data_IF_911535293032
#
_entry.id   IF_911535293032
#
_cell.length_a   1.000
_cell.length_b   1.000
_cell.length_c   1.000
_cell.angle_alpha   90.00
_cell.angle_beta   90.00
_cell.angle_gamma   90.00
#
_symmetry.space_group_name_H-M   'P 1'
#
loop_
_entity.id
_entity.type
_entity.pdbx_description
1 polymer ?
#
# COMPACT_ATOMS: atom_id res chain seq x y z
N UNK A 1 7.19 4.04 -15.10
CA UNK A 1 8.02 2.77 -14.02
C UNK A 1 6.87 2.22 -13.71
N UNK A 2 6.16 1.16 -13.62
CA UNK A 2 5.38 -0.08 -13.33
C UNK A 2 6.50 -0.47 -12.12
N UNK A 3 5.77 -0.42 -11.15
CA UNK A 3 6.04 -1.36 -10.13
C UNK A 3 5.14 -2.78 -9.79
N UNK A 4 6.59 -3.76 -9.64
CA UNK A 4 5.73 -5.48 -9.86
C UNK A 4 6.30 -6.10 -8.74
N UNK A 5 4.94 -6.78 -8.00
CA UNK A 5 5.23 -6.98 -6.42
C UNK A 5 4.93 -8.93 -6.37
N UNK A 6 5.54 -10.00 -6.36
CA UNK A 6 4.98 -11.05 -6.49
C UNK A 6 4.87 -11.73 -4.93
N UNK A 7 3.23 -12.22 -5.05
CA UNK A 7 2.90 -13.10 -3.76
C UNK A 7 3.21 -14.05 -3.88
N UNK A 8 4.27 -14.91 -3.10
CA UNK A 8 3.87 -16.58 -3.22
C UNK A 8 3.50 -17.15 -2.30
N UNK A 9 2.60 -16.65 -1.22
CA UNK A 9 2.05 -17.59 0.16
C UNK A 9 0.92 -16.94 0.12
N UNK A 10 -0.22 -17.73 0.36
CA UNK A 10 -1.91 -17.61 0.76
C UNK A 10 -1.49 -16.80 2.57
N UNK A 11 -2.27 -15.33 2.05
CA UNK A 11 -2.50 -14.62 3.70
C UNK A 11 -3.75 -15.45 3.82
N UNK A 12 -3.32 -16.00 5.00
CA UNK A 12 -4.43 -16.51 6.05
C UNK A 12 -4.68 -15.78 7.10
N UNK A 13 -6.51 -15.85 7.34
CA UNK A 13 -6.65 -15.07 8.77
C UNK A 13 -6.68 -16.29 9.47
N UNK A 14 -5.39 -16.18 10.88
CA UNK A 14 -4.79 -17.01 11.20
C UNK A 14 -5.48 -18.10 11.48
N UNK A 15 -4.36 -19.53 11.64
CA UNK A 15 -4.49 -20.42 12.19
C UNK A 15 -3.14 -20.58 13.34
N UNK A 16 -4.04 -20.67 14.85
CA UNK A 16 -2.57 -20.95 15.81
C UNK A 16 -2.23 -22.31 15.36
N UNK A 17 -0.94 -22.57 15.00
CA UNK A 17 -0.06 -23.78 15.77
C UNK A 17 1.08 -23.54 15.17
N UNK A 18 2.56 -23.05 15.73
CA UNK A 18 3.56 -24.45 16.01
C UNK A 18 4.60 -23.66 16.49
N UNK A 19 5.27 -23.37 17.70
CA UNK A 19 5.99 -22.44 18.05
C UNK A 19 6.86 -23.31 18.64
N UNK A 20 8.88 -23.35 18.47
CA UNK A 20 9.63 -22.92 19.15
C UNK A 20 10.33 -21.86 19.64
N UNK A 21 10.53 -21.38 20.52
CA UNK A 21 10.75 -20.57 21.24
C UNK A 21 11.64 -19.20 20.33
N UNK A 22 11.74 -17.87 20.69
CA UNK A 22 12.29 -17.39 21.70
C UNK A 22 11.67 -16.02 21.39
N UNK A 23 11.19 -15.48 22.35
CA UNK A 23 10.72 -13.74 23.25
C UNK A 23 9.73 -13.01 22.31
N UNK A 24 9.04 -12.41 23.36
CA UNK A 24 7.59 -12.25 22.85
C UNK A 24 7.66 -10.75 22.96
N UNK A 25 6.55 -10.20 22.09
CA UNK A 25 6.83 -8.78 21.63
C UNK A 25 5.24 -8.53 22.68
N UNK A 26 5.67 -7.25 23.56
CA UNK A 26 4.76 -7.31 24.32
C UNK A 26 3.31 -5.84 23.23
N UNK A 27 2.46 -6.10 23.96
CA UNK A 27 1.30 -5.13 23.25
C UNK A 27 2.02 -4.05 23.49
N UNK A 28 2.24 -3.24 22.22
CA UNK A 28 2.53 -2.03 22.28
C UNK A 28 2.98 -1.37 20.79
N UNK A 29 3.16 -0.04 20.41
CA UNK A 29 3.74 0.55 19.05
C UNK A 29 5.20 -0.98 18.47
N UNK A 30 5.20 -1.11 17.40
CA UNK A 30 6.41 -1.95 16.82
C UNK A 30 6.91 -1.23 15.73
N UNK A 31 8.39 -1.07 15.53
CA UNK A 31 8.71 -0.53 14.42
C UNK A 31 9.29 -1.56 13.67
N UNK A 32 8.53 -1.62 12.63
CA UNK A 32 9.03 -2.65 11.04
C UNK A 32 10.11 -2.08 10.53
N UNK A 33 11.37 -2.59 10.70
CA UNK A 33 12.68 -2.14 9.79
C UNK A 33 13.08 -3.31 9.58
N UNK A 34 13.94 -3.33 7.89
CA UNK A 34 14.35 -4.50 7.30
C UNK A 34 14.22 -5.83 7.73
N UNK A 35 12.55 -5.71 7.88
CA UNK A 35 11.72 -7.30 8.05
C UNK A 35 12.39 -7.83 9.41
N UNK A 36 12.47 -6.81 10.38
CA UNK A 36 12.30 -7.23 11.81
C UNK A 36 11.60 -5.91 12.78
N UNK A 37 11.01 -6.92 13.68
CA UNK A 37 10.01 -6.07 14.51
C UNK A 37 10.93 -5.40 15.87
N UNK A 38 10.67 -4.55 16.04
CA UNK A 38 11.65 -3.55 17.62
C UNK A 38 10.05 -2.88 18.18
N UNK A 39 9.94 -3.41 19.64
CA UNK A 39 9.43 -3.00 20.37
C UNK A 39 9.66 -1.59 21.00
N UNK A 40 8.88 -0.51 20.84
CA UNK A 40 8.80 0.46 21.39
C UNK A 40 8.39 0.47 22.86
N UNK A 41 9.38 0.94 23.91
CA UNK A 41 8.53 0.97 25.59
C UNK A 41 8.18 2.55 25.45
N UNK A 42 6.44 2.65 26.14
CA UNK A 42 6.15 3.83 26.33
C UNK A 42 7.14 4.70 27.66
N UNK A 43 7.25 6.36 26.89
CA UNK A 43 7.70 7.13 27.47
C UNK A 43 9.98 7.06 26.75
N UNK A 44 9.86 5.63 26.60
CA UNK A 44 11.38 5.60 26.52
C UNK A 44 12.16 6.41 25.25
N UNK A 45 12.79 6.91 25.41
CA UNK A 45 13.51 7.20 24.00
C UNK A 45 14.57 6.24 23.33
N UNK A 46 14.20 6.12 21.65
CA UNK A 46 14.86 4.97 21.34
C UNK A 46 16.03 5.74 20.17
N UNK A 47 17.25 5.49 20.46
CA UNK A 47 18.06 6.02 19.37
C UNK A 47 18.10 5.11 18.03
N UNK A 48 17.86 5.55 17.03
CA UNK A 48 18.28 4.87 15.52
C UNK A 48 19.59 5.54 14.93
N UNK A 49 20.50 4.73 14.03
CA UNK A 49 21.57 5.42 13.26
C UNK A 49 22.11 4.09 12.93
N UNK A 50 23.01 4.50 12.27
CA UNK A 50 24.09 3.33 11.97
C UNK A 50 25.36 2.98 12.99
N UNK A 51 25.39 3.54 13.84
CA UNK A 51 26.32 3.11 15.09
C UNK A 51 25.71 1.70 15.75
N UNK A 52 26.65 0.97 15.89
CA UNK A 52 26.40 -0.06 16.99
C UNK A 52 26.04 -0.19 18.38
N UNK A 53 26.41 1.23 19.18
CA UNK A 53 25.94 1.58 20.33
C UNK A 53 24.46 2.08 19.97
N UNK A 54 23.54 2.47 19.02
CA UNK A 54 22.68 2.75 18.59
C UNK A 54 21.31 1.76 19.76
N UNK A 55 20.18 2.44 20.07
CA UNK A 55 19.41 1.48 20.71
C UNK A 55 18.85 0.65 19.31
N UNK A 56 18.46 1.35 17.87
CA UNK A 56 18.27 0.98 16.54
C UNK A 56 18.99 0.74 15.47
N UNK A 57 19.62 0.10 15.37
CA UNK A 57 20.69 0.03 13.75
C UNK A 57 20.21 0.10 12.62
N UNK A 58 20.07 0.40 12.15
CA UNK A 58 19.91 1.04 10.52
C UNK A 58 21.22 0.93 9.34
N UNK A 59 21.03 0.48 8.50
CA UNK A 59 21.72 0.70 7.19
C UNK A 59 21.80 1.46 6.43
N UNK A 60 22.23 1.49 5.58
CA UNK A 60 22.64 2.29 3.78
C UNK A 60 23.36 3.79 4.24
N UNK A 61 23.86 4.07 2.77
CA UNK A 61 24.80 5.16 2.80
C UNK A 61 24.12 6.62 2.87
N UNK A 62 23.73 6.46 3.84
CA UNK A 62 22.80 8.40 3.65
C UNK A 62 22.53 8.64 5.41
N UNK A 63 22.95 7.17 6.60
CA UNK A 63 22.49 7.19 7.87
C UNK A 63 23.54 7.44 8.52
N UNK A 64 23.39 8.80 9.39
CA UNK A 64 24.03 9.01 10.14
C UNK A 64 24.58 7.98 11.65
N UNK A 65 25.90 8.43 12.40
CA UNK A 65 25.94 7.23 13.74
C UNK A 65 25.03 7.44 14.41
N UNK A 66 24.28 8.24 14.82
CA UNK A 66 23.30 8.89 15.55
C UNK A 66 21.99 9.85 14.51
N UNK A 67 20.88 9.29 14.44
CA UNK A 67 20.37 9.66 12.85
C UNK A 67 19.21 10.28 13.74
N UNK A 68 18.52 9.50 14.40
CA UNK A 68 16.68 10.16 14.66
C UNK A 68 16.67 9.44 16.18
N UNK A 69 16.36 10.33 16.89
CA UNK A 69 15.00 9.72 18.54
C UNK A 69 13.51 9.59 18.38
N UNK A 70 13.71 8.21 18.40
CA UNK A 70 11.96 7.45 18.71
C UNK A 70 11.36 7.73 19.57
N UNK A 71 9.75 8.65 19.85
CA UNK A 71 9.22 8.08 21.21
C UNK A 71 7.47 7.11 20.69
N UNK A 72 7.39 6.46 21.35
CA UNK A 72 5.95 5.91 21.23
C UNK A 72 5.27 6.88 22.12
N UNK A 73 4.29 7.16 21.47
CA UNK A 73 2.32 8.12 21.94
C UNK A 73 1.65 6.99 21.87
N UNK A 74 0.64 7.60 22.93
CA UNK A 74 -0.86 6.97 22.20
C UNK A 74 -1.25 6.99 21.01
N UNK A 75 -1.27 5.46 20.11
CA UNK A 75 -1.51 5.38 18.93
C UNK A 75 -0.68 6.11 17.30
N UNK A 76 0.47 6.47 18.50
CA UNK A 76 1.41 6.70 17.28
C UNK A 76 3.28 6.36 17.78
N UNK A 77 4.19 7.00 16.99
CA UNK A 77 5.51 7.22 17.28
C UNK A 77 5.92 8.96 16.97
N UNK A 78 6.82 9.73 17.50
CA UNK A 78 7.14 11.14 17.79
C UNK A 78 8.86 10.62 17.02
N UNK A 79 9.28 11.38 15.85
CA UNK A 79 10.59 11.02 15.48
C UNK A 79 11.20 12.52 14.81
N UNK A 80 12.45 12.48 15.93
CA UNK A 80 13.10 13.86 16.18
C UNK A 80 14.32 13.45 15.34
N UNK A 81 14.72 14.42 14.42
CA UNK A 81 16.08 15.16 13.82
C UNK A 81 16.88 15.32 14.65
N UNK A 82 18.26 14.20 15.14
CA UNK A 82 19.29 14.57 15.60
C UNK A 82 19.82 15.22 15.56
N UNK A 83 20.02 16.42 13.98
CA UNK A 83 20.95 17.31 13.67
C UNK A 83 22.06 16.24 13.14
N UNK A 84 21.11 15.33 12.39
CA UNK A 84 22.26 14.39 10.58
C UNK A 84 22.12 15.66 9.69
N UNK A 85 22.79 15.89 8.78
CA UNK A 85 22.62 16.66 7.73
C UNK A 85 21.29 16.94 6.77
N UNK A 86 20.20 15.98 7.46
CA UNK A 86 18.85 16.44 6.87
C UNK A 86 17.91 15.42 6.44
N UNK A 87 18.03 14.20 7.21
CA UNK A 87 17.86 12.70 6.10
C UNK A 87 16.77 12.09 7.29
N UNK A 88 15.57 12.71 8.13
CA UNK A 88 14.43 12.34 7.98
C UNK A 88 13.90 12.75 6.87
N UNK A 89 12.96 11.76 5.76
CA UNK A 89 12.17 12.45 4.93
C UNK A 89 11.05 11.83 4.82
N UNK A 90 9.86 12.72 4.92
CA UNK A 90 8.82 12.28 4.14
C UNK A 90 8.35 12.41 2.98
N UNK A 91 7.93 11.87 2.14
CA UNK A 91 7.54 12.28 0.64
C UNK A 91 8.41 12.98 -0.25
N UNK A 92 9.67 13.21 -0.09
CA UNK A 92 10.45 13.48 -0.30
C UNK A 92 11.22 15.05 0.42
N UNK A 93 10.17 15.63 1.21
CA UNK A 93 10.34 16.66 1.78
C UNK A 93 11.28 16.70 3.29
N UNK A 94 12.32 17.26 4.26
CA UNK A 94 12.78 17.25 5.08
C UNK A 94 11.96 17.56 5.96
N UNK A 95 12.05 17.02 6.91
CA UNK A 95 11.30 17.07 8.46
C UNK A 95 12.41 16.83 9.70
N UNK A 96 12.25 18.11 10.42
CA UNK A 96 12.58 17.73 12.02
C UNK A 96 12.14 17.47 13.01
N UNK A 97 10.80 17.16 12.80
CA UNK A 97 10.13 16.42 13.94
C UNK A 97 8.93 16.21 12.69
N UNK A 98 8.39 14.46 13.14
CA UNK A 98 7.20 13.97 13.13
C UNK A 98 6.46 13.61 13.65
N UNK A 99 5.07 13.35 13.82
CA UNK A 99 4.37 12.59 14.46
C UNK A 99 3.68 11.48 13.68
N UNK A 100 3.75 10.02 13.55
CA UNK A 100 3.37 9.38 12.83
C UNK A 100 2.46 8.03 13.51
N UNK A 101 1.25 8.38 12.76
CA UNK A 101 0.19 7.49 13.54
C UNK A 101 0.82 5.61 12.92
N UNK A 102 -0.03 4.72 14.35
CA UNK A 102 0.06 3.26 13.71
C UNK A 102 -0.66 3.14 12.45
N UNK A 103 0.03 2.40 11.89
CA UNK A 103 -0.26 2.15 10.03
C UNK A 103 0.37 3.16 9.31
N UNK A 104 1.31 4.45 9.57
CA UNK A 104 2.07 5.40 9.08
C UNK A 104 3.63 4.72 9.05
N UNK A 105 4.22 5.76 7.99
CA UNK A 105 5.52 4.97 7.47
C UNK A 105 6.17 6.40 7.52
N UNK A 106 7.56 6.59 7.87
CA UNK A 106 8.37 7.23 7.36
C UNK A 106 9.71 6.59 6.94
N UNK A 107 10.70 7.29 6.48
CA UNK A 107 11.55 7.17 5.86
C UNK A 107 12.95 7.88 6.40
N UNK A 108 14.33 6.97 6.49
CA UNK A 108 15.17 7.40 7.37
C UNK A 108 16.78 7.43 6.15
N UNK A 109 16.90 8.26 5.47
CA UNK A 109 17.51 7.78 3.95
C UNK A 109 16.28 7.43 2.60
N UNK A 110 17.15 6.19 3.12
CA UNK A 110 16.07 4.91 1.91
C UNK A 110 15.48 3.81 2.63
N UNK A 111 15.71 3.56 4.08
CA UNK A 111 15.05 2.78 5.07
C UNK A 111 13.69 3.00 5.17
N UNK A 112 12.30 2.20 4.83
CA UNK A 112 11.23 2.61 5.50
C UNK A 112 11.51 2.31 6.96
N UNK A 113 10.63 2.96 7.73
CA UNK A 113 10.24 2.50 8.92
C UNK A 113 8.80 2.59 9.22
N UNK A 114 8.32 0.94 9.60
CA UNK A 114 6.74 1.18 9.58
C UNK A 114 6.43 1.03 11.06
N UNK A 115 5.37 1.84 11.32
CA UNK A 115 4.83 1.83 12.46
C UNK A 115 3.66 0.86 12.66
N UNK A 116 3.53 -0.29 13.37
CA UNK A 116 2.58 -1.51 13.63
C UNK A 116 2.29 -1.60 15.13
N UNK A 117 1.34 -2.22 14.95
CA UNK A 117 0.29 -2.58 16.00
C UNK A 117 1.24 -3.62 16.59
N UNK A 118 1.33 -4.62 17.67
CA UNK A 118 1.94 -5.47 18.37
C UNK A 118 -0.16 -6.09 18.78
N UNK A 119 -0.23 -7.12 18.12
CA UNK A 119 -1.27 -8.16 17.98
C UNK A 119 -1.68 -9.46 18.97
N UNK A 120 -2.37 -9.21 20.17
CA UNK A 120 -2.57 -10.40 20.92
C UNK A 120 -1.85 -10.34 22.07
N UNK A 121 -2.47 -11.55 23.24
CA UNK A 121 -2.09 -11.78 24.63
C UNK A 121 -1.71 -12.71 24.82
N UNK A 122 -1.34 -14.09 24.06
CA UNK A 122 -0.53 -15.50 23.59
C UNK A 122 0.22 -15.97 22.45
N UNK A 123 1.22 -16.57 22.51
CA UNK A 123 1.85 -17.49 21.54
C UNK A 123 2.15 -16.42 20.32
N UNK A 124 3.36 -15.81 20.08
CA UNK A 124 3.66 -15.53 18.96
C UNK A 124 3.84 -13.64 18.28
N UNK A 125 3.63 -12.89 19.03
CA UNK A 125 3.80 -11.42 18.48
C UNK A 125 3.47 -11.36 16.96
N UNK A 126 1.99 -10.99 16.52
CA UNK A 126 1.78 -10.82 15.55
C UNK A 126 1.55 -9.51 15.48
N UNK A 127 2.13 -8.77 13.79
CA UNK A 127 1.98 -7.38 13.95
C UNK A 127 0.62 -6.99 12.89
N UNK A 128 -0.01 -5.93 13.17
CA UNK A 128 -0.74 -5.30 12.52
C UNK A 128 -0.47 -4.05 11.53
N UNK A 129 -0.91 -3.87 10.25
CA UNK A 129 -0.33 -2.50 9.57
C UNK A 129 -1.37 -2.46 8.48
N UNK A 130 -2.38 -1.50 8.59
CA UNK A 130 -2.66 -1.17 7.31
C UNK A 130 -3.92 -2.24 7.18
N UNK A 131 -4.61 -2.85 8.12
CA UNK A 131 -5.60 -4.19 8.18
C UNK A 131 -5.01 -5.85 7.73
N UNK A 132 -3.91 -5.44 7.65
CA UNK A 132 -2.82 -6.88 7.13
C UNK A 132 -2.56 -7.21 8.93
N UNK A 133 -2.32 -8.76 8.77
CA UNK A 133 -1.61 -9.34 9.98
C UNK A 133 -0.58 -10.09 9.78
N UNK A 134 0.69 -9.90 10.34
CA UNK A 134 2.00 -10.97 9.74
C UNK A 134 2.72 -11.25 11.08
N UNK A 135 3.42 -11.92 11.26
CA UNK A 135 4.40 -12.35 11.99
C UNK A 135 6.27 -12.61 11.08
N UNK A 136 6.13 -13.07 10.04
CA UNK A 136 7.09 -13.34 9.68
C UNK A 136 8.06 -12.02 9.16
N UNK A 137 9.54 -12.45 8.61
CA UNK A 137 10.33 -11.62 8.46
C UNK A 137 10.44 -11.16 6.71
N UNK A 138 9.71 -12.08 5.91
CA UNK A 138 9.35 -12.29 4.64
C UNK A 138 8.00 -11.10 4.79
N UNK A 139 6.95 -11.23 5.51
CA UNK A 139 6.07 -10.49 5.77
C UNK A 139 5.80 -9.12 5.84
N UNK A 140 7.03 -9.11 7.23
CA UNK A 140 7.47 -7.33 7.04
C UNK A 140 8.58 -7.02 5.92
N UNK A 141 8.81 -7.74 5.26
CA UNK A 141 9.62 -7.09 4.17
C UNK A 141 8.81 -6.29 3.58
N UNK A 142 8.01 -7.82 2.98
CA UNK A 142 6.68 -7.37 1.95
C UNK A 142 6.03 -6.03 2.56
N UNK A 143 5.12 -5.58 3.78
CA UNK A 143 5.31 -4.31 4.16
C UNK A 143 5.93 -2.98 3.68
N UNK A 144 7.36 -3.58 4.24
CA UNK A 144 8.31 -2.40 3.77
C UNK A 144 8.08 -2.00 2.57
N UNK A 145 8.19 -2.68 1.12
CA UNK A 145 8.14 -2.85 0.07
C UNK A 145 6.63 -2.10 -0.76
N UNK A 146 5.38 -2.82 -0.02
CA UNK A 146 3.95 -1.97 -0.26
C UNK A 146 4.07 -0.54 0.26
N UNK A 147 4.78 -0.16 1.19
CA UNK A 147 4.71 1.49 1.86
C UNK A 147 5.64 2.26 1.26
N UNK A 148 6.96 1.40 0.49
CA UNK A 148 7.43 2.31 -0.37
C UNK A 148 6.79 2.17 -1.54
N UNK A 149 6.13 1.34 -2.41
CA UNK A 149 4.96 1.62 -3.27
C UNK A 149 3.99 2.71 -3.65
N UNK A 150 3.32 2.79 -1.82
CA UNK A 150 2.11 3.95 -1.24
C UNK A 150 3.31 4.73 -1.25
N UNK A 151 4.12 5.31 -1.32
CA UNK A 151 4.60 6.66 -0.91
C UNK A 151 4.90 7.06 -2.62
N UNK A 152 4.26 6.69 -3.36
CA UNK A 152 5.06 6.98 -5.03
C UNK A 152 3.40 6.48 -5.94
N UNK A 153 3.10 7.90 -6.73
CA UNK A 153 1.86 7.69 -7.95
C UNK A 153 2.04 6.65 -9.15
N UNK A 154 3.43 5.40 -8.77
CA UNK A 154 3.38 4.93 -9.75
C UNK A 154 2.05 4.23 -9.57
N UNK A 155 2.22 3.33 -11.54
CA UNK A 155 1.26 1.88 -11.62
C UNK A 155 1.44 0.63 -10.77
N UNK A 156 0.86 0.04 -9.87
CA UNK A 156 1.30 -0.71 -9.04
C UNK A 156 0.67 -2.41 -9.75
N UNK A 157 1.28 -3.33 -9.59
CA UNK A 157 0.93 -4.59 -10.69
C UNK A 157 1.26 -5.62 -9.03
N UNK A 158 0.09 -6.24 -8.99
CA UNK A 158 0.35 -7.26 -8.04
C UNK A 158 0.11 -8.81 -8.14
N UNK A 159 1.42 -9.33 -8.46
CA UNK A 159 1.47 -10.93 -8.91
C UNK A 159 1.09 -11.88 -7.77
N UNK A 160 -0.15 -12.96 -7.81
CA UNK A 160 0.46 -13.90 -7.41
C UNK A 160 -1.01 -14.94 -6.83
N UNK A 161 -1.25 -15.99 -6.38
CA UNK A 161 -2.40 -16.90 -6.28
C UNK A 161 -3.56 -15.80 -5.58
N UNK A 162 -4.46 -16.87 -6.00
CA UNK A 162 -5.90 -16.38 -5.42
C UNK A 162 -5.83 -16.23 -3.84
N UNK A 163 -6.50 -15.63 -3.43
CA UNK A 163 -6.54 -15.98 -1.87
C UNK A 163 -5.38 -15.30 -0.83
N UNK A 164 -4.00 -14.84 -1.65
CA UNK A 164 -2.75 -14.28 -1.19
C UNK A 164 -3.01 -12.57 -0.85
N UNK A 165 -3.67 -12.33 -0.58
CA UNK A 165 -4.17 -11.05 0.12
C UNK A 165 -3.86 -10.10 -0.70
N UNK A 166 -4.10 -9.98 -2.35
CA UNK A 166 -3.49 -8.98 -3.14
C UNK A 166 -4.47 -7.66 -2.51
N UNK A 167 -5.48 -7.94 -2.09
CA UNK A 167 -6.96 -6.67 -2.36
C UNK A 167 -6.94 -5.85 -0.89
N UNK A 168 -6.03 -7.17 0.10
CA UNK A 168 -5.58 -5.96 1.16
C UNK A 168 -4.13 -5.09 1.16
N UNK A 169 -3.51 -5.59 -0.13
CA UNK A 169 -2.22 -5.22 -0.06
C UNK A 169 -2.57 -4.01 -0.81
N UNK A 170 -3.77 -3.88 -1.67
CA UNK A 170 -3.94 -2.45 -2.57
C UNK A 170 -4.55 -1.68 -1.72
N UNK A 171 -5.38 -1.98 -0.93
CA UNK A 171 -6.13 -1.40 -0.07
C UNK A 171 -5.03 -0.60 1.30
N UNK A 172 -3.88 -1.27 1.38
CA UNK A 172 -2.70 -0.71 1.99
C UNK A 172 -1.78 0.28 1.57
N UNK A 173 -1.73 -0.09 0.22
CA UNK A 173 -0.64 1.10 -0.51
C UNK A 173 -1.66 1.90 -0.73
N UNK A 174 -2.77 2.41 -0.89
CA UNK A 174 -3.94 3.40 -0.76
C UNK A 174 -4.04 4.18 0.03
N UNK A 175 -4.05 3.23 1.73
CA UNK A 175 -3.93 4.08 2.73
C UNK A 175 -2.76 4.64 3.26
N UNK A 176 -1.58 4.71 2.54
CA UNK A 176 -0.11 4.67 2.94
C UNK A 176 0.22 5.90 1.71
N UNK A 177 -0.86 6.30 0.19
CA UNK A 177 -0.50 7.35 -0.77
C UNK A 177 -0.76 8.66 -0.08
N UNK A 178 -0.76 9.54 -0.77
CA UNK A 178 -0.89 10.39 -1.22
C UNK A 178 -2.49 10.82 -1.29
N UNK A 179 -3.06 9.68 -1.99
CA UNK A 179 -4.74 9.95 -2.22
C UNK A 179 -5.37 8.81 -1.34
N UNK A 180 -4.84 8.77 -0.40
CA UNK A 180 -5.80 7.84 0.43
C UNK A 180 -7.14 8.88 1.28
N UNK A 181 -7.09 10.19 1.06
CA UNK A 181 -8.20 10.72 1.29
C UNK A 181 -9.31 10.69 -0.10
N UNK A 182 -9.09 10.43 -0.99
CA UNK A 182 -9.76 9.97 -2.10
C UNK A 182 -10.45 8.40 -2.30
N UNK A 183 -10.97 8.25 -3.20
CA UNK A 183 -12.30 7.11 -3.70
C UNK A 183 -10.67 6.00 -3.66
N UNK A 184 -11.03 4.67 -2.92
CA UNK A 184 -10.47 3.05 -3.36
C UNK A 184 -11.87 2.29 -4.35
N UNK A 185 -12.01 2.71 -5.73
CA UNK A 185 -12.69 2.01 -6.38
C UNK A 185 -12.06 0.89 -6.68
N UNK A 186 -12.66 -0.43 -6.56
CA UNK A 186 -12.68 -1.82 -6.71
C UNK A 186 -12.77 -2.34 -7.73
N UNK A 187 -12.69 -3.13 -8.87
CA UNK A 187 -13.62 -4.30 -9.68
C UNK A 187 -12.85 -5.57 -10.25
N UNK A 188 -13.84 -6.59 -9.69
CA UNK A 188 -13.30 -7.74 -10.08
C UNK A 188 -13.95 -7.72 -11.48
N UNK A 189 -12.50 -8.25 -12.69
CA UNK A 189 -12.33 -8.07 -13.48
C UNK A 189 -13.28 -9.47 -13.95
N UNK A 190 -12.82 -10.59 -13.36
CA UNK A 190 -13.51 -11.76 -13.76
C UNK A 190 -15.04 -11.95 -12.96
N UNK A 191 -15.68 -10.90 -12.67
CA UNK A 191 -17.01 -10.93 -12.58
C UNK A 191 -17.56 -10.21 -12.98
N UNK A 192 -17.45 -9.95 -14.22
CA UNK A 192 -17.40 -8.10 -15.56
C UNK A 192 -18.52 -9.10 -16.98
N UNK A 193 -19.76 -9.29 -17.41
CA UNK A 193 -19.62 -10.08 -18.47
C UNK A 193 -19.71 -8.88 -19.26
N UNK A 194 -18.80 -9.23 -20.47
CA UNK A 194 -18.22 -8.86 -21.63
C UNK A 194 -18.87 -7.91 -22.01
N UNK A 195 -20.51 -7.87 -22.28
CA UNK A 195 -21.16 -6.74 -22.85
C UNK A 195 -21.45 -5.46 -21.79
N UNK A 196 -21.44 -5.87 -20.32
CA UNK A 196 -21.02 -4.10 -19.94
C UNK A 196 -19.67 -3.95 -19.09
N UNK A 197 -19.31 -4.92 -19.33
CA UNK A 197 -17.34 -3.87 -18.81
C UNK A 197 -17.15 -3.22 -19.36
N UNK A 198 -17.25 -2.60 -20.20
CA UNK A 198 -17.00 -1.05 -20.95
C UNK A 198 -17.99 0.06 -20.20
N UNK A 199 -19.11 -0.28 -19.99
CA UNK A 199 -20.00 0.64 -19.49
C UNK A 199 -19.96 0.85 -17.90
N UNK A 200 -19.58 -0.67 -17.10
CA UNK A 200 -18.77 -0.33 -15.35
C UNK A 200 -17.65 0.07 -15.83
N UNK A 201 -16.45 -0.03 -16.34
CA UNK A 201 -15.38 0.62 -16.49
C UNK A 201 -15.27 2.10 -17.08
N UNK A 202 -16.02 2.62 -18.16
CA UNK A 202 -15.84 4.14 -18.73
C UNK A 202 -16.89 4.78 -18.64
N UNK A 203 -17.98 4.12 -18.16
CA UNK A 203 -19.62 4.55 -18.15
C UNK A 203 -20.13 4.67 -19.51
N UNK A 204 -21.72 5.32 -19.12
CA UNK A 204 -22.62 4.97 -20.31
C UNK A 204 -23.30 6.80 -20.09
N UNK A 205 -23.52 7.07 -21.43
CA UNK A 205 -24.42 8.24 -21.48
C UNK A 205 -25.82 7.85 -21.86
N UNK A 206 -27.04 8.32 -21.86
CA UNK A 206 -28.28 8.25 -21.94
C UNK A 206 -28.70 8.00 -23.38
N UNK A 207 -29.12 6.70 -24.17
CA UNK A 207 -28.93 6.82 -25.22
C UNK A 207 -27.92 6.28 -26.20
N UNK A 208 -26.93 5.81 -25.40
CA UNK A 208 -26.09 5.05 -26.14
C UNK A 208 -26.50 3.65 -26.96
N UNK A 209 -27.88 3.05 -26.17
CA UNK A 209 -27.79 1.60 -26.47
C UNK A 209 -29.40 1.12 -25.83
N UNK A 210 -30.09 0.58 -26.39
CA UNK A 210 -31.51 0.19 -25.99
C UNK A 210 -31.29 0.03 -24.83
N UNK A 211 -31.62 0.59 -23.56
CA UNK A 211 -32.05 0.37 -21.99
C UNK A 211 -31.06 1.61 -21.52
N UNK A 212 -30.01 2.25 -22.06
CA UNK A 212 -29.52 2.87 -21.26
C UNK A 212 -29.91 4.32 -21.25
N UNK A 213 -31.10 4.01 -19.99
CA UNK A 213 -32.43 4.96 -19.73
C UNK A 213 -31.37 5.98 -18.85
N UNK A 214 -30.09 6.61 -18.42
CA UNK A 214 -29.88 7.37 -17.64
C UNK A 214 -28.03 6.94 -17.71
N UNK A 215 -27.37 8.73 -17.75
CA UNK A 215 -26.80 8.30 -17.42
C UNK A 215 -25.54 7.57 -16.28
N UNK A 216 -24.64 6.68 -16.23
CA UNK A 216 -24.02 6.44 -14.81
C UNK A 216 -22.29 6.25 -15.51
N UNK A 217 -21.87 7.00 -14.25
CA UNK A 217 -20.37 7.19 -14.38
C UNK A 217 -19.85 5.82 -14.31
N UNK A 218 -18.76 5.48 -14.89
CA UNK A 218 -17.66 4.33 -14.47
C UNK A 218 -16.61 4.47 -13.29
N UNK A 219 -15.90 3.29 -13.48
CA UNK A 219 -15.08 3.01 -12.59
C UNK A 219 -14.50 4.03 -12.65
N UNK A 220 -13.25 4.54 -13.59
CA UNK A 220 -12.52 5.77 -14.14
C UNK A 220 -12.99 6.89 -13.19
N UNK A 221 -13.89 7.69 -13.64
CA UNK A 221 -14.77 8.66 -13.02
C UNK A 221 -14.60 8.78 -11.75
N UNK A 222 -15.46 7.62 -10.93
CA UNK A 222 -15.70 7.14 -9.90
C UNK A 222 -14.11 7.61 -9.01
N UNK A 223 -13.10 6.62 -9.24
CA UNK A 223 -12.01 6.79 -9.15
C UNK A 223 -10.97 8.29 -9.24
N UNK A 224 -11.78 9.30 -9.81
CA UNK A 224 -11.20 10.29 -10.29
C UNK A 224 -10.35 11.00 -9.07
N UNK A 225 -9.09 11.52 -8.82
CA UNK A 225 -8.56 11.99 -7.62
C UNK A 225 -7.87 11.02 -6.60
N UNK A 226 -8.41 9.47 -6.85
CA UNK A 226 -8.08 8.47 -5.75
C UNK A 226 -7.21 7.14 -6.32
N UNK A 227 -7.59 6.37 -6.01
CA UNK A 227 -7.07 4.26 -6.81
C UNK A 227 -8.08 3.92 -7.51
N UNK A 228 -7.39 2.92 -8.23
CA UNK A 228 -9.03 2.10 -9.04
C UNK A 228 -7.79 0.74 -9.02
N UNK A 229 -8.73 -0.12 -8.35
CA UNK A 229 -8.11 -1.45 -8.20
C UNK A 229 -8.70 -2.13 -9.02
N UNK A 230 -8.08 -3.11 -10.42
CA UNK A 230 -8.61 -3.94 -11.49
C UNK A 230 -7.86 -5.03 -10.71
N UNK A 231 -8.88 -6.40 -10.21
CA UNK A 231 -8.89 -7.36 -9.72
C UNK A 231 -8.73 -8.31 -10.98
N UNK A 232 -8.24 -9.38 -11.45
CA UNK A 232 -7.87 -10.30 -12.08
C UNK A 232 -7.86 -9.73 -13.51
N UNK A 233 -7.17 -8.66 -13.88
CA UNK A 233 -7.08 -7.69 -15.11
C UNK A 233 -7.10 -8.39 -16.52
N UNK A 234 -6.31 -9.58 -16.33
CA UNK A 234 -6.33 -10.94 -16.96
C UNK A 234 -7.34 -11.28 -17.97
N UNK A 235 -8.56 -11.46 -17.36
CA UNK A 235 -10.03 -11.26 -17.68
C UNK A 235 -10.81 -10.00 -18.19
N UNK A 236 -10.25 -8.75 -18.38
CA UNK A 236 -10.59 -7.93 -19.59
C UNK A 236 -10.72 -8.27 -20.29
N UNK A 237 -12.17 -8.36 -21.15
CA UNK A 237 -12.29 -8.18 -23.15
C UNK A 237 -10.94 -7.04 -23.46
N UNK A 238 -10.89 -7.80 -24.51
CA UNK A 238 -9.67 -7.08 -25.32
C UNK A 238 -10.36 -5.68 -26.00
N UNK A 239 -11.37 -5.35 -26.15
CA UNK A 239 -11.65 -4.23 -26.33
C UNK A 239 -11.87 -2.88 -24.89
N UNK A 240 -11.84 -3.51 -23.94
CA UNK A 240 -11.64 -2.91 -22.38
C UNK A 240 -10.37 -2.67 -22.59
N UNK A 241 -9.27 -3.59 -22.65
CA UNK A 241 -8.11 -3.67 -22.51
C UNK A 241 -7.32 -2.42 -23.77
N UNK A 242 -8.08 -2.02 -24.86
CA UNK A 242 -7.71 -1.00 -25.61
C UNK A 242 -7.59 0.51 -24.71
N UNK A 243 -8.79 0.05 -24.54
CA UNK A 243 -9.46 1.63 -23.80
C UNK A 243 -8.78 2.41 -22.23
N UNK A 244 -8.50 1.28 -21.77
CA UNK A 244 -7.60 0.98 -20.23
C UNK A 244 -6.28 1.42 -20.73
N UNK A 245 -5.71 1.07 -22.14
CA UNK A 245 -4.29 1.44 -22.42
C UNK A 245 -4.31 2.97 -22.62
N UNK A 246 -5.38 3.67 -22.93
CA UNK A 246 -5.57 4.70 -24.01
C UNK A 246 -5.65 5.87 -22.31
N UNK A 247 -6.64 5.28 -21.27
CA UNK A 247 -6.71 5.98 -20.39
C UNK A 247 -5.60 6.19 -19.74
N UNK A 248 -4.16 4.80 -19.37
CA UNK A 248 -3.62 5.24 -18.62
C UNK A 248 -2.62 6.13 -19.53
N UNK A 249 -2.64 6.25 -20.96
CA UNK A 249 -1.31 6.93 -21.60
C UNK A 249 -1.91 8.69 -21.80
N UNK A 250 -3.24 9.02 -21.76
CA UNK A 250 -4.20 9.81 -21.99
C UNK A 250 -4.30 10.40 -20.75
N UNK A 251 -4.77 9.93 -19.81
CA UNK A 251 -5.63 10.30 -18.69
C UNK A 251 -6.82 10.90 -19.48
N UNK A 252 -7.62 10.48 -20.03
CA UNK A 252 -8.65 10.49 -20.58
C UNK A 252 -9.22 9.30 -20.98
N UNK A 253 -10.94 9.18 -20.53
CA UNK A 253 -11.32 7.83 -21.13
C UNK A 253 -12.82 8.43 -22.12
N UNK A 254 -13.32 7.47 -23.03
CA UNK A 254 -14.48 7.70 -23.34
C UNK A 254 -15.72 7.00 -23.45
N UNK A 255 -16.54 7.65 -22.13
CA UNK A 255 -17.65 6.51 -21.84
C UNK A 255 -18.55 6.43 -23.49
N UNK A 256 -19.13 5.31 -23.38
CA UNK A 256 -20.17 4.96 -23.90
C UNK A 256 -21.40 5.40 -24.56
N UNK A 257 -21.08 6.05 -25.74
CA UNK A 257 -21.98 6.91 -26.72
C UNK A 257 -21.60 8.29 -26.23
N UNK A 258 -20.68 8.59 -25.38
CA UNK A 258 -20.10 9.83 -25.30
C UNK A 258 -19.71 10.87 -26.84
N UNK A 259 -20.00 12.47 -26.61
CA UNK A 259 -19.40 12.60 -27.88
C UNK A 259 -18.03 13.56 -27.43
N UNK A 260 -17.15 13.29 -26.42
CA UNK A 260 -15.93 13.74 -25.88
C UNK A 260 -15.84 13.10 -25.13
N UNK A 261 -14.20 13.31 -24.95
CA UNK A 261 -13.33 12.40 -23.69
C UNK A 261 -13.70 12.65 -22.35
N UNK A 262 -13.84 12.20 -21.06
CA UNK A 262 -13.36 12.82 -19.99
C UNK A 262 -12.18 12.86 -19.26
N UNK A 263 -11.48 13.60 -18.79
CA UNK A 263 -10.09 13.38 -17.96
C UNK A 263 -10.43 12.93 -16.87
N UNK A 264 -10.06 11.81 -16.20
CA UNK A 264 -9.26 11.44 -15.08
C UNK A 264 -8.14 11.34 -14.70
N UNK A 265 -7.96 11.94 -13.56
CA UNK A 265 -7.14 11.30 -12.71
C UNK A 265 -6.96 10.60 -11.73
N UNK A 266 -6.12 9.18 -11.33
CA UNK A 266 -5.99 8.22 -10.95
C UNK A 266 -4.88 7.17 -10.70
N UNK A 267 -4.62 6.64 -9.68
CA UNK A 267 -4.00 5.38 -9.30
C UNK A 267 -4.74 4.39 -9.56
N UNK A 268 -3.75 3.69 -10.86
CA UNK A 268 -4.06 2.55 -11.01
C UNK A 268 -2.99 1.10 -9.81
N UNK A 269 -3.87 0.06 -9.39
CA UNK A 269 -3.71 -0.80 -8.86
C UNK A 269 -4.03 -2.32 -9.72
N UNK A 270 -3.33 -3.00 -9.96
CA UNK A 270 -3.28 -3.92 -11.04
C UNK A 270 -3.34 -5.31 -10.39
N UNK A 271 -3.83 -6.34 -10.12
CA UNK A 271 -4.10 -7.88 -9.71
C UNK A 271 -4.19 -8.85 -10.94
N UNK A 272 -3.71 -10.03 -10.51
CA UNK A 272 -3.91 -11.13 -11.37
C UNK A 272 -2.97 -12.21 -10.87
N UNK A 273 -3.82 -13.52 -10.65
CA UNK A 273 -2.62 -14.56 -10.70
C UNK A 273 -2.11 -15.00 -12.53
N UNK A 274 -2.46 -14.74 -13.69
CA UNK A 274 -2.37 -15.23 -14.62
C UNK A 274 -0.63 -14.41 -15.06
N UNK A 275 -0.31 -15.33 -15.42
CA UNK A 275 0.95 -14.43 -16.47
C UNK A 275 0.67 -13.99 -17.18
N UNK A 276 1.26 -12.22 -17.25
CA UNK A 276 0.49 -11.91 -18.71
C UNK A 276 2.03 -11.48 -19.68
N UNK A 277 1.54 -11.60 -20.95
CA UNK A 277 2.70 -11.35 -21.83
C UNK A 277 3.14 -10.00 -22.14
#
# INVERSE_FOLDING_TARGET
>A
MTLEMSFVEPWVRSPAREARATRVAPPGIQLVIEGRAVGLEPGRRVIAGSSREADVRLGGPHVAPRHVAIRAEPGAIVVDDLGSDGAIRVGGARIERARVPVGGVVSIGRTPLLVAQGVGRAHGGALAWQGMIGRSARTLATWEELAVAGSTRAPLWLHGESGTGKELAARAVHGTSDRAGGPLVAINCAALPAEIAEAELFGVVRGAFTGAARDRAGAFVTAHGGTLLLDEVGDLPADAQVKLLRALQTGEIDPVGAPSPVRVDFRLISATNRSLP
#
